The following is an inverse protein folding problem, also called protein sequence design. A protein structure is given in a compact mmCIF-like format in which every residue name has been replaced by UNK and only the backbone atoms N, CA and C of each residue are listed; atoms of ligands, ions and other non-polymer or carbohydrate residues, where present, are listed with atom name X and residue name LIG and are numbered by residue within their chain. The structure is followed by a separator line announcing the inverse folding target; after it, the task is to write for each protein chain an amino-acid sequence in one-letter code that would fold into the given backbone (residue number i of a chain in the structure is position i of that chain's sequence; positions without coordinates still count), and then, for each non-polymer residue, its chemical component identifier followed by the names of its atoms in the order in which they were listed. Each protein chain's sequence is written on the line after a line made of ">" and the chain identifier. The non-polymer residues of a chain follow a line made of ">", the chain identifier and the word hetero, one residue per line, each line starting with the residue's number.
data_IF_980463308928
#
_entry.id   IF_980463308928
#
_cell.length_a   1.000
_cell.length_b   1.000
_cell.length_c   1.000
_cell.angle_alpha   90.00
_cell.angle_beta   90.00
_cell.angle_gamma   90.00
#
_symmetry.space_group_name_H-M   'P 1'
#
loop_
_entity.id
_entity.type
_entity.pdbx_description
1 polymer ?
#
# COMPACT_ATOMS: atom_id res chain seq x y z
N UNK A 1 5.41 -20.00 4.30
CA UNK A 1 5.18 -18.21 4.75
C UNK A 1 4.09 -18.30 5.61
N UNK A 2 3.72 -17.16 6.62
CA UNK A 2 2.40 -17.04 7.07
C UNK A 2 1.68 -16.43 6.08
N UNK A 3 0.30 -16.30 5.84
CA UNK A 3 -0.55 -15.52 4.91
C UNK A 3 -0.45 -14.44 5.41
N UNK A 4 -0.09 -12.81 4.28
CA UNK A 4 0.30 -12.06 4.68
C UNK A 4 -1.39 -11.95 4.03
N UNK A 5 -2.56 -11.02 4.66
CA UNK A 5 -3.92 -10.77 4.35
C UNK A 5 -4.07 -9.32 3.73
N UNK A 6 -5.14 -9.13 3.64
CA UNK A 6 -5.93 -7.67 3.32
C UNK A 6 -5.55 -6.70 4.71
N UNK A 7 -5.96 -7.62 5.68
CA UNK A 7 -6.18 -7.01 7.34
C UNK A 7 -4.99 -6.50 7.55
N UNK A 8 -3.98 -6.99 7.34
CA UNK A 8 -2.15 -6.89 7.44
C UNK A 8 -1.87 -5.32 7.05
N UNK A 9 -2.33 -5.18 5.17
CA UNK A 9 -1.21 -4.25 5.07
C UNK A 9 -2.42 -3.03 5.13
N UNK A 10 -3.59 -3.17 5.62
CA UNK A 10 -4.46 -2.06 6.24
C UNK A 10 -3.68 -1.56 7.18
N UNK A 11 -3.43 -2.59 8.15
CA UNK A 11 -2.19 -2.14 9.18
C UNK A 11 -1.30 -1.26 9.52
N UNK A 12 -0.84 -1.72 8.78
CA UNK A 12 0.49 -1.11 7.97
C UNK A 12 0.40 0.11 7.60
N UNK A 13 -0.67 0.38 6.51
CA UNK A 13 -0.93 1.66 6.17
C UNK A 13 -1.60 2.34 7.56
N UNK A 14 -2.39 1.89 8.01
CA UNK A 14 -2.93 2.80 9.02
C UNK A 14 -2.00 3.52 10.06
N UNK A 15 -0.46 3.01 10.47
CA UNK A 15 0.22 3.75 10.99
C UNK A 15 1.39 5.30 10.04
N UNK A 16 0.58 5.43 9.04
CA UNK A 16 1.19 6.11 8.11
C UNK A 16 -0.37 7.32 8.14
N UNK A 17 -1.62 6.57 8.30
CA UNK A 17 -2.45 7.37 8.35
C UNK A 17 -3.68 7.18 9.31
N UNK A 18 -2.98 7.96 10.89
CA UNK A 18 -3.49 7.70 11.79
C UNK A 18 -4.65 8.41 12.11
N UNK A 19 -4.94 9.07 11.38
CA UNK A 19 -6.67 10.32 11.07
C UNK A 19 -7.54 9.59 10.46
N UNK A 20 -7.22 8.43 9.87
CA UNK A 20 -8.23 7.59 8.71
C UNK A 20 -8.04 6.51 9.62
N UNK A 21 -9.77 6.05 9.94
CA UNK A 21 -10.29 4.47 10.59
C UNK A 21 -10.30 3.62 9.50
N UNK A 22 -8.71 2.62 10.23
CA UNK A 22 -8.87 1.58 9.87
C UNK A 22 -9.90 0.69 9.16
N UNK A 23 -11.00 0.84 9.40
CA UNK A 23 -11.85 0.25 8.93
C UNK A 23 -12.25 0.69 7.09
N UNK A 24 -11.83 2.18 7.38
CA UNK A 24 -11.99 2.55 6.00
C UNK A 24 -10.92 2.16 4.98
N UNK A 25 -9.36 2.29 5.47
CA UNK A 25 -8.47 1.82 4.71
C UNK A 25 -8.76 0.16 3.99
N UNK A 26 -9.28 -0.75 5.39
CA UNK A 26 -9.64 -2.12 4.80
C UNK A 26 -9.97 -2.06 3.82
N UNK A 27 -11.23 -1.35 4.16
CA UNK A 27 -12.67 -1.25 3.05
C UNK A 27 -12.14 -0.90 1.60
N UNK A 28 -11.06 -0.32 1.79
CA UNK A 28 -10.36 0.20 -0.23
C UNK A 28 -9.09 -0.16 -0.27
N UNK A 29 -8.09 -1.34 0.38
CA UNK A 29 -7.51 -1.99 0.19
C UNK A 29 -8.28 -3.85 0.06
N UNK A 30 -9.29 -4.21 0.16
CA UNK A 30 -10.10 -5.09 0.17
C UNK A 30 -10.91 -5.06 -1.71
N UNK A 31 -11.71 -3.62 -1.71
CA UNK A 31 -12.09 -3.05 -3.01
C UNK A 31 -11.17 -3.70 -4.13
N UNK A 32 -9.71 -3.04 -3.82
CA UNK A 32 -8.51 -2.59 -4.75
C UNK A 32 -7.92 -3.86 -5.03
N UNK A 33 -7.84 -4.69 -4.31
CA UNK A 33 -8.06 -6.38 -4.37
C UNK A 33 -8.47 -7.22 -4.89
N UNK A 34 -9.95 -7.87 -4.30
CA UNK A 34 -11.11 -8.63 -5.33
C UNK A 34 -11.38 -8.18 -6.42
N UNK A 35 -11.49 -6.69 -6.77
CA UNK A 35 -12.28 -6.06 -8.10
C UNK A 35 -11.40 -5.53 -8.57
N UNK A 36 -10.15 -4.84 -7.85
CA UNK A 36 -9.75 -3.98 -9.01
C UNK A 36 -8.16 -5.05 -9.55
N UNK A 37 -8.70 -6.43 -9.70
CA UNK A 37 -7.25 -6.72 -10.37
C UNK A 37 -5.75 -7.15 -9.89
N UNK A 38 -5.71 -6.70 -8.94
CA UNK A 38 -4.58 -6.57 -7.89
C UNK A 38 -3.86 -8.36 -7.83
N UNK A 39 -3.07 -9.05 -8.23
CA UNK A 39 -2.14 -10.20 -7.89
C UNK A 39 -1.75 -9.86 -6.10
N UNK A 40 -1.50 -10.99 -5.52
CA UNK A 40 -1.64 -11.09 -4.16
C UNK A 40 0.08 -10.34 -4.05
N UNK A 41 0.76 -10.57 -5.27
CA UNK A 41 2.36 -10.44 -4.79
C UNK A 41 2.65 -9.01 -4.61
N UNK A 42 1.61 -7.79 -5.67
CA UNK A 42 1.30 -6.76 -5.76
C UNK A 42 1.53 -6.30 -4.46
N UNK A 43 0.86 -7.17 -3.05
CA UNK A 43 0.10 -6.55 -1.91
C UNK A 43 1.54 -6.13 -0.98
N UNK A 44 2.70 -6.90 -1.50
CA UNK A 44 3.75 -7.06 -0.52
C UNK A 44 5.25 -5.94 -1.16
N UNK A 45 5.27 -6.18 -2.27
CA UNK A 45 5.77 -5.81 -3.39
C UNK A 45 5.37 -4.18 -2.93
N UNK A 46 4.43 -3.50 -2.41
CA UNK A 46 4.30 -2.46 -2.22
C UNK A 46 4.14 -1.80 -0.67
N UNK A 47 5.03 -2.33 -0.03
CA UNK A 47 5.09 -1.92 1.10
C UNK A 47 6.25 -1.28 1.40
N UNK A 48 7.29 -1.59 0.79
CA UNK A 48 8.91 -0.84 0.34
C UNK A 48 8.05 1.15 0.06
N UNK A 49 7.36 0.65 -1.04
CA UNK A 49 6.85 1.88 -1.59
C UNK A 49 6.71 3.04 -1.20
N UNK A 50 5.64 2.21 -0.34
CA UNK A 50 4.73 3.41 0.75
C UNK A 50 5.94 3.65 2.00
N UNK A 51 6.71 2.98 2.84
CA UNK A 51 7.60 2.72 3.36
C UNK A 51 8.34 4.52 2.67
N UNK A 52 9.16 4.42 1.79
CA UNK A 52 10.24 5.11 0.82
C UNK A 52 9.05 6.74 0.73
N UNK A 53 7.88 6.79 0.49
CA UNK A 53 6.84 7.66 0.21
C UNK A 53 6.80 8.30 1.58
N UNK A 54 6.35 7.55 2.76
CA UNK A 54 6.13 8.76 3.94
C UNK A 54 7.62 8.66 4.58
N UNK A 55 8.45 7.86 4.53
CA UNK A 55 9.92 8.78 4.91
C UNK A 55 10.41 10.18 4.50
N UNK A 56 9.86 10.36 2.77
CA UNK A 56 10.47 11.33 2.31
C UNK A 56 9.85 12.67 2.51
N UNK A 57 8.77 12.55 3.29
CA UNK A 57 7.80 14.00 4.15
C UNK A 57 6.91 14.10 2.86
N UNK A 58 6.56 13.10 1.87
CA UNK A 58 5.70 13.40 0.57
C UNK A 58 4.28 14.26 1.26
N UNK A 59 3.86 15.40 0.73
CA UNK A 59 2.31 15.94 1.31
C UNK A 59 1.47 14.75 0.47
N UNK A 60 0.29 14.41 1.43
CA UNK A 60 -0.46 13.07 0.80
C UNK A 60 -1.58 14.13 1.31
N UNK A 61 -2.42 14.82 -0.23
CA UNK A 61 -3.47 15.40 -0.33
C UNK A 61 -4.78 14.60 0.10
N UNK A 62 -4.71 13.59 -0.01
CA UNK A 62 -5.76 12.57 -0.28
C UNK A 62 -5.13 11.12 -0.21
N UNK A 63 -5.61 10.21 1.20
CA UNK A 63 -5.18 8.96 1.10
C UNK A 63 -5.37 7.90 0.58
N UNK A 64 -6.90 7.99 -0.18
CA UNK A 64 -7.56 7.05 -0.86
C UNK A 64 -7.02 7.40 -2.73
N UNK A 65 -6.39 8.18 -2.85
CA UNK A 65 -5.92 8.76 -4.47
C UNK A 65 -4.38 8.57 -4.17
N UNK A 66 -3.68 8.21 -2.97
CA UNK A 66 -1.94 7.96 -2.75
C UNK A 66 -2.08 5.98 -2.55
N UNK A 67 -3.06 5.77 -2.07
CA UNK A 67 -3.07 4.21 -1.57
C UNK A 67 -3.22 3.52 -3.47
N UNK A 68 -4.11 4.10 -3.70
CA UNK A 68 -4.38 3.74 -4.91
C UNK A 68 -3.33 3.55 -6.15
N UNK A 69 -2.53 5.02 -5.99
CA UNK A 69 -1.56 5.19 -7.18
C UNK A 69 0.18 4.58 -6.71
N UNK A 70 -0.70 3.99 -5.68
CA UNK A 70 1.62 3.59 -5.06
C UNK A 70 0.86 1.33 -5.06
N UNK A 71 -0.09 1.25 -5.42
CA UNK A 71 -0.59 -0.27 -5.62
C UNK A 71 -0.63 0.18 -7.29
N UNK A 72 -1.39 0.89 -7.90
CA UNK A 72 -1.46 0.75 -9.29
C UNK A 72 0.23 1.19 -9.98
N UNK A 73 0.72 1.79 -9.53
CA UNK A 73 2.44 1.79 -9.69
C UNK A 73 3.34 0.24 -9.31
N UNK A 74 3.33 -0.32 -8.26
CA UNK A 74 3.44 -1.49 -8.08
C UNK A 74 2.99 -2.58 -8.96
N UNK A 75 1.48 -2.30 -9.46
CA UNK A 75 0.61 -3.34 -10.19
C UNK A 75 1.67 -3.28 -11.68
N UNK A 76 1.69 -2.05 -12.28
CA UNK A 76 2.30 -1.99 -13.62
C UNK A 76 3.35 -2.04 -13.53
N UNK A 77 4.59 -2.58 -12.22
CA UNK A 77 5.94 -3.21 -12.10
C UNK A 77 6.20 -4.85 -12.44
N UNK A 78 4.81 -5.67 -11.86
CA UNK A 78 4.69 -6.63 -11.17
C UNK A 78 3.91 -7.40 -12.73
N UNK A 79 3.01 -6.69 -13.41
CA UNK A 79 2.10 -7.48 -13.92
C UNK A 79 2.21 -6.55 -15.52
N UNK A 80 2.07 -7.44 -16.25
CA UNK A 80 1.68 -7.08 -18.07
C UNK A 80 0.58 -6.89 -18.55
N UNK A 81 -0.24 -6.32 -17.10
CA UNK A 81 -1.69 -6.46 -17.84
C UNK A 81 -2.18 -4.96 -17.10
N UNK A 82 -3.20 -4.12 -17.93
CA UNK A 82 -3.68 -3.30 -17.46
C UNK A 82 -4.22 -3.46 -16.24
N UNK A 83 -4.46 -2.60 -15.33
CA UNK A 83 -5.49 -2.78 -13.65
C UNK A 83 -6.57 -1.89 -14.08
N UNK A 84 -7.62 -2.65 -13.32
CA UNK A 84 -9.37 -1.76 -12.89
C UNK A 84 -9.22 -0.83 -11.93
N UNK A 85 -7.68 -1.07 -11.42
CA UNK A 85 -7.89 0.27 -9.82
C UNK A 85 -8.92 1.90 -10.02
N UNK A 86 -7.85 2.09 -11.29
CA UNK A 86 -8.86 3.32 -11.51
C UNK A 86 -10.78 3.45 -11.06
N UNK A 87 -10.96 1.95 -11.30
CA UNK A 87 -12.68 2.16 -11.49
C UNK A 87 -13.33 1.83 -9.98
N UNK A 88 -12.23 1.47 -8.85
CA UNK A 88 -12.80 1.94 -7.50
C UNK A 88 -12.57 2.92 -6.67
N UNK A 89 -11.68 4.19 -7.60
CA UNK A 89 -11.45 5.58 -6.69
C UNK A 89 -12.89 6.41 -7.03
N UNK A 90 -13.07 7.66 -6.27
CA UNK A 90 -13.97 8.57 -6.74
C UNK A 90 -13.55 9.19 -8.04
N UNK A 91 -12.40 9.74 -7.65
CA UNK A 91 -11.65 9.93 -8.81
C UNK A 91 -10.63 9.76 -9.49
N UNK A 92 -10.44 9.17 -10.52
CA UNK A 92 -9.55 8.27 -11.34
C UNK A 92 -8.48 9.50 -12.22
N UNK A 93 -8.52 10.93 -11.94
CA UNK A 93 -7.83 11.64 -12.23
C UNK A 93 -7.11 12.12 -11.47
N UNK A 94 -7.44 11.92 -10.08
CA UNK A 94 -6.61 12.50 -8.68
C UNK A 94 -5.59 11.33 -8.50
N UNK A 95 -5.70 9.97 -8.90
CA UNK A 95 -5.31 9.05 -8.54
C UNK A 95 -3.45 8.95 -10.06
N UNK A 96 -3.72 9.46 -11.14
CA UNK A 96 -3.08 9.82 -11.91
C UNK A 96 -2.12 10.95 -11.63
N UNK A 97 -2.59 11.90 -10.87
CA UNK A 97 -2.02 12.91 -10.54
C UNK A 97 -0.62 12.43 -9.68
N UNK A 98 -1.24 12.05 -8.67
CA UNK A 98 -0.81 11.20 -6.96
C UNK A 98 0.26 10.34 -7.95
N UNK A 99 0.20 9.71 -8.85
CA UNK A 99 1.10 8.88 -9.81
C UNK A 99 1.90 9.15 -10.02
N UNK A 100 1.67 10.74 -10.70
CA UNK A 100 3.23 11.07 -11.26
C UNK A 100 4.11 12.02 -9.80
N UNK A 101 2.74 12.32 -8.83
CA UNK A 101 3.95 13.21 -8.24
C UNK A 101 4.81 11.65 -7.29
N UNK A 102 4.51 10.74 -6.81
CA UNK A 102 5.45 9.46 -6.07
C UNK A 102 6.67 9.34 -7.32
N UNK A 103 6.23 9.45 -8.52
CA UNK A 103 7.13 9.25 -9.47
C UNK A 103 8.22 10.24 -9.76
N UNK A 104 7.67 10.85 -9.58
CA UNK A 104 8.80 12.34 -9.87
C UNK A 104 9.67 12.51 -7.93
N UNK A 105 8.67 12.28 -7.10
CA UNK A 105 9.28 12.05 -5.88
C UNK A 105 9.97 10.84 -5.92
N UNK A 106 10.42 9.78 -6.32
CA UNK A 106 11.12 8.55 -6.46
C UNK A 106 11.87 8.96 -7.53
N UNK A 107 12.45 9.84 -8.44
CA UNK A 107 13.31 9.96 -9.31
C UNK A 107 12.98 8.94 -10.36
N UNK A 108 11.62 8.45 -10.90
CA UNK A 108 11.69 7.21 -11.54
C UNK A 108 11.94 6.07 -11.16
N UNK A 109 12.71 6.43 -9.67
CA UNK A 109 13.14 4.94 -9.31
C UNK A 109 12.39 3.68 -8.37
N UNK A 110 11.45 3.06 -9.24
CA UNK A 110 10.59 2.61 -8.73
C UNK A 110 10.91 1.27 -9.14
N UNK A 111 11.75 0.85 -7.81
CA UNK A 111 11.97 -0.75 -7.50
C UNK A 111 11.93 -1.80 -6.62
N UNK A 112 11.86 -2.86 -6.81
CA UNK A 112 12.05 -3.81 -5.08
C UNK A 112 12.96 -4.52 -5.27
N UNK A 113 13.80 -4.41 -4.21
CA UNK A 113 15.07 -5.05 -3.98
C UNK A 113 14.58 -6.14 -2.36
N UNK A 114 15.31 -7.33 -2.24
CA UNK A 114 15.12 -8.19 -1.34
C UNK A 114 15.27 -7.66 0.12
N UNK A 115 15.86 -6.65 0.02
CA UNK A 115 16.42 -5.78 1.87
C UNK A 115 15.45 -5.36 1.77
N UNK A 116 14.54 -4.14 0.96
CA UNK A 116 13.53 -3.57 1.45
C UNK A 116 12.59 -3.89 1.42
N UNK A 117 12.07 -4.80 1.01
CA UNK A 117 10.81 -5.72 0.98
C UNK A 117 11.39 -6.70 2.15
N UNK A 118 12.08 -7.51 2.68
CA UNK A 118 12.60 -8.14 3.77
C UNK A 118 12.59 -7.15 5.14
N UNK A 119 12.77 -5.89 5.04
CA UNK A 119 12.73 -4.97 6.08
C UNK A 119 11.00 -4.04 6.64
N UNK A 120 10.25 -3.89 5.64
CA UNK A 120 8.75 -3.91 5.11
C UNK A 120 8.07 -5.31 5.69
N UNK A 121 8.31 -6.25 5.19
CA UNK A 121 8.23 -7.16 5.79
C UNK A 121 8.08 -8.08 7.49
N UNK A 122 8.84 -7.62 8.30
CA UNK A 122 9.55 -7.14 9.70
C UNK A 122 8.76 -6.48 9.98
N UNK A 123 8.41 -5.34 9.62
CA UNK A 123 7.80 -4.19 10.22
C UNK A 123 6.62 -4.48 10.00
N UNK A 124 6.07 -4.97 9.01
CA UNK A 124 4.44 -5.77 9.50
C UNK A 124 4.33 -6.58 10.13
N UNK A 125 5.24 -7.78 10.43
CA UNK A 125 4.94 -8.53 11.35
C UNK A 125 5.27 -8.11 13.09
N UNK A 126 6.20 -7.13 13.22
CA UNK A 126 6.18 -6.79 14.39
C UNK A 126 4.50 -5.99 15.18
N UNK A 127 3.99 -5.50 13.69
CA UNK A 127 2.38 -4.74 14.16
C UNK A 127 1.44 -5.50 14.72
N UNK A 128 1.68 -6.71 13.86
CA UNK A 128 0.80 -8.02 14.25
C UNK A 128 0.52 -8.70 15.62
N UNK A 129 1.63 -8.97 15.84
CA UNK A 129 2.45 -9.04 17.39
C UNK A 129 1.92 -8.01 17.95
N UNK A 130 1.88 -6.68 18.17
CA UNK A 130 1.83 -5.92 19.28
C UNK A 130 0.47 -5.69 19.13
N UNK A 131 -0.63 -5.79 18.63
CA UNK A 131 -2.24 -5.93 18.65
C UNK A 131 -2.63 -7.46 19.28
N UNK A 132 -2.52 -8.33 19.15
CA UNK A 132 -2.28 -9.59 19.98
C UNK A 132 -2.24 -9.26 21.43
N UNK A 133 -3.68 -9.18 22.38
CA UNK A 133 -2.86 -8.30 23.70
C UNK A 133 -2.81 -9.81 24.49
N UNK A 134 -1.57 -9.18 24.82
CA UNK A 134 -0.84 -10.65 26.07
C UNK A 134 -2.26 -11.46 26.16
N UNK A 135 -1.88 -12.66 25.62
CA UNK A 135 -2.26 -13.82 26.60
C UNK A 135 -2.40 -13.29 27.83
N UNK A 136 -3.61 -13.45 28.81
CA UNK A 136 -3.67 -13.17 30.08
C UNK A 136 -3.09 -13.98 30.72
N UNK A 137 -2.09 -13.94 31.42
CA UNK A 137 -1.74 -15.13 32.70
C UNK A 137 -2.23 -14.37 33.65
#
# INVERSE_FOLDING_TARGET
>A
MNHITTRNIALFLHMYFDDIPLKDIYDLVYGLLIHGGLVPESLVCCLPLFVRIFESNHQIDDYESTITAVLSLTNKMIVDAPSRLYKFVKDPHQVKVEENKILIMLDYKVYFDDVSYRDSYFKLKNLQQSMTPETSL
#
